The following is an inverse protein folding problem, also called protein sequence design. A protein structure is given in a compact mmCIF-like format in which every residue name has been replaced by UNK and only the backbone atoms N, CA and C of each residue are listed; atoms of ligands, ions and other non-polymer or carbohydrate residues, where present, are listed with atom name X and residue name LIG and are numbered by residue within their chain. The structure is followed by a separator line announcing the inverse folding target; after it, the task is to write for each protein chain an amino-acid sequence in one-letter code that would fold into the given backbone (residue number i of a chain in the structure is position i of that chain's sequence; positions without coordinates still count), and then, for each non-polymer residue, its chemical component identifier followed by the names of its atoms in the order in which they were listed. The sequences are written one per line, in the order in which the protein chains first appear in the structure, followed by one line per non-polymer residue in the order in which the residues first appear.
data_IF_339519355381
#
_entry.id   IF_339519355381
#
_cell.length_a   1.000
_cell.length_b   1.000
_cell.length_c   1.000
_cell.angle_alpha   90.00
_cell.angle_beta   90.00
_cell.angle_gamma   90.00
#
_symmetry.space_group_name_H-M   'P 1'
#
loop_
_entity.id
_entity.type
_entity.pdbx_description
1 polymer ?
#
# COMPACT_ATOMS: atom_id res chain seq x y z
N UNK A 1 -4.49 -20.16 31.37
CA UNK A 1 -3.41 -20.68 30.25
C UNK A 1 -3.93 -21.99 30.24
N UNK A 2 -4.58 -22.85 29.55
CA UNK A 2 -4.70 -24.49 28.82
C UNK A 2 -5.43 -24.45 27.94
N UNK A 3 -5.29 -24.34 26.58
CA UNK A 3 -5.95 -25.19 25.73
C UNK A 3 -6.05 -26.81 25.83
N UNK A 4 -6.42 -27.39 24.60
CA UNK A 4 -7.37 -27.22 23.68
C UNK A 4 -8.12 -28.43 23.07
N UNK A 5 -9.45 -28.81 22.57
CA UNK A 5 -9.46 -29.98 21.42
C UNK A 5 -9.38 -29.90 20.41
N UNK A 6 -8.71 -31.04 19.62
CA UNK A 6 -8.79 -31.17 18.23
C UNK A 6 -9.32 -32.43 17.82
N UNK A 7 -9.68 -32.34 16.80
CA UNK A 7 -10.25 -33.87 16.07
C UNK A 7 -9.37 -33.95 15.23
N UNK A 8 -9.21 -35.07 14.86
CA UNK A 8 -8.48 -36.26 14.13
C UNK A 8 -9.41 -37.67 14.28
N UNK A 9 -8.60 -38.69 13.51
CA UNK A 9 -9.22 -38.72 12.12
C UNK A 9 -10.15 -40.39 12.03
N UNK A 10 -10.00 -40.70 10.48
CA UNK A 10 -10.66 -42.05 10.52
C UNK A 10 -10.01 -41.86 8.91
N UNK A 11 -8.96 -43.30 9.34
CA UNK A 11 -8.21 -44.37 8.22
C UNK A 11 -8.69 -45.38 7.32
N UNK A 12 -8.79 -45.58 6.47
CA UNK A 12 -8.72 -47.28 6.02
C UNK A 12 -8.03 -47.43 4.71
N UNK A 13 -6.99 -48.11 4.19
CA UNK A 13 -6.49 -49.13 5.06
C UNK A 13 -4.96 -49.56 4.12
N UNK A 14 -4.14 -50.38 4.71
CA UNK A 14 -2.99 -50.63 4.48
C UNK A 14 -2.72 -52.37 3.37
N UNK A 15 -1.81 -53.03 3.22
CA UNK A 15 0.04 -52.82 3.55
C UNK A 15 0.47 -53.31 2.26
N UNK A 16 2.06 -52.79 2.45
CA UNK A 16 3.05 -53.93 2.24
C UNK A 16 4.12 -53.05 2.47
N UNK A 17 5.77 -54.09 2.62
CA UNK A 17 7.08 -54.03 4.20
C UNK A 17 7.82 -53.79 2.74
N UNK A 18 8.67 -53.60 3.49
CA UNK A 18 10.37 -52.81 2.95
C UNK A 18 11.37 -54.18 2.69
N UNK A 19 12.18 -54.47 1.81
CA UNK A 19 13.71 -54.64 1.65
C UNK A 19 14.32 -54.36 0.34
N UNK A 20 15.83 -54.29 0.77
CA UNK A 20 17.11 -53.50 0.33
C UNK A 20 17.49 -54.76 -0.94
N UNK A 21 18.39 -53.75 -2.03
CA UNK A 21 19.31 -54.70 -2.59
C UNK A 21 20.43 -53.58 -3.24
N UNK A 22 21.63 -53.81 -3.37
CA UNK A 22 23.24 -52.92 -3.43
C UNK A 22 23.39 -53.27 -4.67
N UNK A 23 24.34 -51.89 -4.90
CA UNK A 23 25.86 -51.77 -5.68
C UNK A 23 26.06 -52.51 -7.62
N UNK A 24 26.10 -51.39 -8.27
CA UNK A 24 27.02 -50.85 -9.37
C UNK A 24 26.76 -52.50 -10.58
N UNK A 25 27.68 -52.00 -11.43
CA UNK A 25 28.10 -51.37 -13.01
C UNK A 25 27.40 -51.48 -14.32
N UNK A 26 27.44 -50.75 -15.43
CA UNK A 26 28.04 -50.51 -16.42
C UNK A 26 27.93 -49.01 -17.16
N UNK A 27 29.12 -48.96 -17.71
CA UNK A 27 29.33 -48.18 -18.81
C UNK A 27 29.95 -48.59 -19.33
N UNK A 28 29.94 -49.42 -21.07
CA UNK A 28 30.28 -48.48 -22.41
C UNK A 28 29.51 -47.80 -23.23
N UNK A 29 29.84 -46.95 -23.99
CA UNK A 29 29.87 -46.27 -24.96
C UNK A 29 29.40 -47.94 -26.40
N UNK A 30 29.05 -47.54 -27.30
CA UNK A 30 29.19 -46.44 -28.26
C UNK A 30 28.01 -46.22 -29.21
N UNK A 31 28.00 -45.08 -30.38
CA UNK A 31 27.08 -44.86 -31.45
C UNK A 31 25.81 -44.78 -31.53
N UNK A 32 25.64 -43.76 -32.46
CA UNK A 32 24.34 -43.72 -33.83
C UNK A 32 22.57 -43.87 -33.37
N UNK A 33 22.52 -42.90 -33.81
CA UNK A 33 22.22 -42.29 -34.40
C UNK A 33 21.46 -40.73 -34.35
N UNK A 34 21.74 -39.55 -35.14
CA UNK A 34 21.42 -38.21 -35.24
C UNK A 34 19.80 -37.86 -35.86
N UNK A 35 19.45 -37.34 -34.84
CA UNK A 35 18.42 -36.13 -35.53
C UNK A 35 18.36 -34.76 -35.22
N UNK A 36 18.93 -33.95 -35.47
CA UNK A 36 19.37 -32.23 -35.00
C UNK A 36 18.35 -31.71 -35.74
N UNK A 37 17.58 -31.70 -34.89
CA UNK A 37 16.26 -30.14 -35.28
C UNK A 37 16.76 -28.65 -34.24
N UNK A 38 17.55 -28.46 -35.08
CA UNK A 38 17.87 -27.30 -35.13
C UNK A 38 17.06 -26.41 -35.82
N UNK A 39 15.76 -25.57 -35.12
CA UNK A 39 15.04 -24.94 -35.38
C UNK A 39 15.69 -23.33 -35.37
N UNK A 40 16.28 -22.98 -36.22
CA UNK A 40 16.39 -21.55 -36.49
C UNK A 40 15.33 -20.44 -36.25
N UNK A 41 14.73 -20.17 -35.19
CA UNK A 41 14.33 -18.98 -34.70
C UNK A 41 14.43 -18.00 -35.62
N UNK A 42 13.76 -18.01 -36.83
CA UNK A 42 13.90 -16.63 -37.28
C UNK A 42 13.36 -15.41 -37.17
N UNK A 43 13.87 -14.52 -36.38
CA UNK A 43 13.20 -13.08 -36.14
C UNK A 43 12.44 -12.92 -37.32
N UNK A 44 11.35 -12.39 -36.83
CA UNK A 44 10.07 -11.79 -37.95
C UNK A 44 11.14 -10.68 -38.44
N UNK A 45 11.25 -10.00 -39.72
CA UNK A 45 11.65 -8.83 -40.05
C UNK A 45 10.65 -7.45 -39.56
N UNK A 46 10.81 -6.62 -38.64
CA UNK A 46 9.83 -5.97 -38.35
C UNK A 46 9.93 -5.48 -36.69
N UNK A 47 10.08 -6.02 -35.49
CA UNK A 47 10.10 -6.14 -34.50
C UNK A 47 11.55 -5.09 -34.32
N UNK A 48 11.38 -4.10 -33.71
CA UNK A 48 12.61 -3.21 -32.98
C UNK A 48 13.49 -4.24 -31.71
N UNK A 49 14.17 -4.71 -31.84
CA UNK A 49 15.15 -5.46 -30.24
C UNK A 49 14.14 -5.37 -29.10
N UNK A 50 14.29 -5.89 -28.39
CA UNK A 50 14.00 -5.73 -26.86
C UNK A 50 14.88 -4.49 -26.30
N UNK A 51 14.11 -3.22 -25.97
CA UNK A 51 14.99 -2.77 -25.22
C UNK A 51 14.80 -2.71 -23.73
N UNK A 52 15.98 -2.87 -23.19
CA UNK A 52 16.17 -3.41 -21.97
C UNK A 52 16.48 -2.31 -21.02
N UNK A 53 15.93 -1.85 -20.20
CA UNK A 53 16.14 -0.99 -19.02
C UNK A 53 17.24 -1.51 -17.78
N UNK A 54 18.59 -1.18 -17.59
CA UNK A 54 19.09 -1.25 -16.37
C UNK A 54 19.31 -0.12 -15.51
N UNK A 55 18.75 0.47 -15.21
CA UNK A 55 18.46 1.06 -14.11
C UNK A 55 18.83 0.79 -12.98
N UNK A 56 19.57 1.59 -12.11
CA UNK A 56 20.43 1.58 -10.26
C UNK A 56 18.83 0.91 -9.55
N UNK A 57 19.49 0.25 -8.64
CA UNK A 57 17.75 -0.32 -8.06
C UNK A 57 18.16 0.84 -7.07
N UNK A 58 16.97 0.87 -6.23
CA UNK A 58 16.05 2.15 -5.25
C UNK A 58 15.92 1.70 -4.23
N UNK A 59 16.94 2.16 -3.02
CA UNK A 59 15.77 1.54 -1.77
C UNK A 59 14.68 2.46 -1.67
N UNK A 60 13.59 2.06 -1.02
CA UNK A 60 12.17 3.14 -0.68
C UNK A 60 11.70 2.32 0.45
N UNK A 61 11.55 3.73 1.66
CA UNK A 61 10.82 3.37 2.70
C UNK A 61 9.55 3.48 3.16
N UNK A 62 8.28 2.89 3.41
CA UNK A 62 7.31 2.93 4.10
C UNK A 62 6.66 3.17 5.15
N UNK A 63 6.63 4.06 5.81
CA UNK A 63 5.99 3.77 7.41
C UNK A 63 4.27 4.55 7.07
N UNK A 64 3.44 2.99 7.42
CA UNK A 64 2.04 3.10 7.31
C UNK A 64 1.47 3.49 8.89
N UNK A 65 0.29 3.80 8.66
CA UNK A 65 -0.67 4.49 9.39
C UNK A 65 -2.19 4.20 9.03
N UNK A 66 -2.78 3.12 9.68
CA UNK A 66 -3.95 3.15 9.66
C UNK A 66 -4.93 4.00 10.74
N UNK A 67 -6.11 4.26 10.46
CA UNK A 67 -6.57 5.32 11.02
C UNK A 67 -8.08 4.34 11.34
N UNK A 68 -8.64 4.66 12.33
CA UNK A 68 -9.35 3.66 13.27
C UNK A 68 -10.33 4.37 13.94
N UNK A 69 -10.45 5.89 14.52
CA UNK A 69 -11.39 6.67 15.15
C UNK A 69 -12.82 6.34 14.81
N UNK A 70 -13.00 6.23 13.68
CA UNK A 70 -14.67 5.65 13.24
C UNK A 70 -14.91 4.04 12.17
N UNK A 71 -15.23 3.46 13.23
CA UNK A 71 -15.70 2.19 12.18
C UNK A 71 -16.72 2.75 11.17
N UNK A 72 -16.58 2.25 10.16
CA UNK A 72 -17.99 1.87 9.25
C UNK A 72 -17.03 2.53 7.25
N UNK A 73 -16.19 3.17 6.92
CA UNK A 73 -16.48 3.61 5.78
C UNK A 73 -14.77 2.80 5.39
N UNK A 74 -13.95 2.83 6.14
CA UNK A 74 -12.49 2.82 5.52
C UNK A 74 -12.46 1.20 4.63
N UNK A 75 -11.42 0.94 3.66
CA UNK A 75 -11.90 -0.37 2.95
C UNK A 75 -10.56 -0.97 2.81
N UNK A 76 -9.87 -2.50 3.22
CA UNK A 76 -11.18 -3.02 3.88
C UNK A 76 -11.70 -3.34 5.22
N UNK A 77 -10.84 -2.56 5.65
CA UNK A 77 -10.51 -2.20 7.13
C UNK A 77 -12.05 -1.80 8.26
N UNK A 78 -12.67 -1.45 7.26
CA UNK A 78 -13.79 -0.36 8.01
C UNK A 78 -13.34 0.63 8.94
N UNK A 79 -11.85 0.80 8.73
CA UNK A 79 -11.81 1.59 9.88
C UNK A 79 -11.19 3.29 9.09
N UNK A 80 -11.79 4.22 9.83
CA UNK A 80 -11.00 5.60 9.03
C UNK A 80 -11.43 6.35 10.67
N UNK A 81 -10.61 7.38 10.01
CA UNK A 81 -11.10 8.80 11.02
C UNK A 81 -11.58 9.49 10.32
N UNK A 82 -11.67 10.38 10.73
CA UNK A 82 -13.49 11.66 10.70
C UNK A 82 -13.08 13.29 10.90
N UNK A 83 -12.83 14.05 10.46
CA UNK A 83 -13.29 15.47 10.59
C UNK A 83 -14.02 16.37 9.77
N UNK A 84 -15.70 16.75 11.04
CA UNK A 84 -16.35 17.59 10.70
C UNK A 84 -15.60 18.83 10.67
N UNK A 85 -16.64 19.59 10.03
CA UNK A 85 -16.37 21.07 9.64
C UNK A 85 -15.71 21.80 11.05
N UNK A 86 -14.39 22.61 10.77
CA UNK A 86 -14.06 22.92 12.15
C UNK A 86 -13.15 21.76 12.72
N UNK A 87 -13.13 21.27 12.95
CA UNK A 87 -12.29 19.96 13.61
C UNK A 87 -10.98 19.97 12.80
N UNK A 88 -9.97 19.60 13.53
CA UNK A 88 -8.76 19.17 13.37
C UNK A 88 -7.99 17.92 14.07
N UNK A 89 -7.16 17.44 13.25
CA UNK A 89 -6.86 16.07 13.90
C UNK A 89 -5.03 16.29 13.69
N UNK A 90 -4.66 15.27 14.26
CA UNK A 90 -2.71 15.04 14.05
C UNK A 90 -2.53 14.03 14.31
N UNK A 91 -1.70 13.55 13.78
CA UNK A 91 -0.99 12.44 13.29
C UNK A 91 0.50 12.60 13.15
N UNK A 92 1.08 11.42 14.18
CA UNK A 92 2.22 11.20 13.93
C UNK A 92 2.82 10.28 13.66
N UNK A 93 3.78 10.07 12.63
CA UNK A 93 5.14 9.36 12.32
C UNK A 93 6.33 9.44 13.31
N UNK A 94 6.41 8.21 13.98
CA UNK A 94 7.77 8.30 14.64
C UNK A 94 8.41 7.32 13.94
N UNK A 95 9.89 7.52 13.07
CA UNK A 95 10.42 6.99 12.86
C UNK A 95 11.96 6.61 13.64
N UNK A 96 12.25 5.01 13.19
CA UNK A 96 13.43 5.42 13.89
C UNK A 96 14.58 5.76 13.06
N UNK A 97 15.40 6.65 14.47
CA UNK A 97 16.43 6.81 13.83
C UNK A 97 17.12 6.83 12.64
N UNK A 98 17.81 5.50 12.64
CA UNK A 98 18.43 5.31 11.42
C UNK A 98 17.90 5.28 10.25
N UNK A 99 16.28 5.36 9.86
CA UNK A 99 16.10 5.45 8.92
C UNK A 99 15.91 7.09 8.31
N UNK A 100 16.27 7.79 8.65
CA UNK A 100 16.02 9.04 8.56
C UNK A 100 18.09 9.64 8.32
N UNK A 101 18.04 9.59 7.03
CA UNK A 101 19.24 10.60 7.13
C UNK A 101 19.27 11.88 6.49
N UNK A 102 19.01 12.96 7.23
CA UNK A 102 19.11 14.48 6.69
C UNK A 102 19.67 14.94 5.56
N UNK A 103 19.22 15.61 4.93
CA UNK A 103 19.86 15.92 3.42
C UNK A 103 19.87 15.31 2.31
N UNK A 104 19.68 13.90 2.94
CA UNK A 104 19.89 12.25 1.80
C UNK A 104 18.60 11.74 1.31
N UNK A 105 17.64 12.32 1.74
CA UNK A 105 16.28 11.59 1.29
C UNK A 105 15.31 12.62 1.18
N UNK A 106 14.14 12.70 -0.28
CA UNK A 106 13.29 12.85 -0.54
C UNK A 106 11.99 12.53 0.18
N UNK A 107 10.97 13.00 0.96
CA UNK A 107 9.86 12.46 2.04
C UNK A 107 8.14 12.90 1.53
N UNK A 108 7.52 12.21 1.00
CA UNK A 108 6.30 12.61 0.81
C UNK A 108 5.63 12.06 1.60
N UNK A 109 3.88 12.46 2.01
CA UNK A 109 3.01 11.87 2.51
C UNK A 109 2.02 11.65 1.71
N UNK A 110 1.28 10.27 2.21
CA UNK A 110 0.03 10.03 0.89
C UNK A 110 -1.11 10.04 2.39
N UNK A 111 -2.08 10.80 1.75
CA UNK A 111 -3.01 10.58 2.87
C UNK A 111 -4.35 9.88 2.18
N UNK A 112 -5.67 8.74 2.32
CA UNK A 112 -5.92 8.31 1.47
C UNK A 112 -7.07 8.54 2.27
N UNK A 113 -8.22 9.72 1.61
CA UNK A 113 -9.36 10.84 1.61
C UNK A 113 -10.43 10.59 0.99
N UNK A 114 -11.56 11.10 1.60
CA UNK A 114 -13.00 10.86 0.92
C UNK A 114 -13.92 12.19 1.39
N UNK A 115 -14.62 12.86 0.69
CA UNK A 115 -15.47 13.56 1.63
C UNK A 115 -16.59 12.95 2.13
N UNK A 116 -17.67 13.63 2.86
CA UNK A 116 -18.86 12.71 3.59
C UNK A 116 -19.89 11.74 2.15
N UNK A 117 -20.47 11.15 2.50
CA UNK A 117 -21.34 10.53 1.41
C UNK A 117 -22.66 11.23 1.39
N UNK A 118 -22.55 12.84 2.03
CA UNK A 118 -24.22 13.31 1.47
C UNK A 118 -23.63 13.93 0.34
N UNK A 119 -24.01 13.50 -1.01
CA UNK A 119 -24.03 14.12 -1.97
C UNK A 119 -24.47 15.45 -2.47
N UNK A 120 -25.62 16.13 -1.48
CA UNK A 120 -26.55 17.24 -1.53
C UNK A 120 -25.59 17.91 -1.32
N UNK A 121 -24.47 17.91 -0.44
CA UNK A 121 -23.39 19.38 -0.71
C UNK A 121 -22.34 19.46 -1.86
N UNK A 122 -22.50 19.87 -2.68
CA UNK A 122 -21.58 20.32 -3.51
C UNK A 122 -20.17 20.40 -2.90
N UNK A 123 -19.33 19.32 -3.97
CA UNK A 123 -18.08 19.46 -3.78
C UNK A 123 -17.21 20.16 -3.09
N UNK A 124 -17.25 21.74 -3.86
CA UNK A 124 -16.23 22.91 -4.00
C UNK A 124 -16.60 23.70 -2.55
N UNK A 125 -17.66 22.99 -2.20
CA UNK A 125 -17.47 23.30 -0.41
C UNK A 125 -16.69 22.55 0.74
N UNK A 126 -16.19 21.88 0.32
CA UNK A 126 -15.39 21.25 1.53
C UNK A 126 -13.22 21.59 0.88
N UNK A 127 -12.86 21.69 2.20
CA UNK A 127 -11.84 22.22 1.77
C UNK A 127 -10.97 21.88 3.30
N UNK A 128 -9.28 21.98 2.85
CA UNK A 128 -8.41 21.34 4.17
C UNK A 128 -7.52 22.53 4.56
N UNK A 129 -7.18 22.60 5.76
CA UNK A 129 -5.48 23.30 5.61
C UNK A 129 -5.01 22.12 6.03
N UNK A 130 -3.36 21.90 5.70
CA UNK A 130 -2.89 20.81 5.81
C UNK A 130 -1.47 21.41 6.17
N UNK A 131 -1.08 20.92 7.22
CA UNK A 131 0.32 21.58 8.23
C UNK A 131 0.88 19.87 8.22
N UNK A 132 2.53 20.26 8.13
CA UNK A 132 3.33 19.58 7.96
C UNK A 132 4.47 19.72 8.91
N UNK A 133 4.74 19.44 9.91
CA UNK A 133 5.51 19.77 10.63
C UNK A 133 5.71 21.13 10.52
N UNK A 134 4.39 21.86 11.01
CA UNK A 134 4.77 23.40 11.45
C UNK A 134 4.63 23.89 10.31
N UNK A 135 4.84 23.48 8.80
CA UNK A 135 4.50 24.11 7.93
C UNK A 135 3.54 23.96 7.20
N UNK A 136 2.71 24.59 6.35
CA UNK A 136 1.39 24.92 5.57
C UNK A 136 2.07 24.25 4.41
N UNK A 137 1.12 23.17 4.15
CA UNK A 137 1.41 22.40 2.53
C UNK A 137 0.20 22.39 1.82
N UNK A 138 -1.02 23.17 2.03
CA UNK A 138 -2.18 23.40 1.37
C UNK A 138 -2.94 23.93 2.43
N UNK A 139 -3.42 24.68 1.40
CA UNK A 139 -4.81 25.65 2.02
C UNK A 139 -5.80 25.68 1.04
N UNK A 140 -7.45 25.41 0.61
CA UNK A 140 -8.28 25.46 -0.21
C UNK A 140 -9.08 24.42 0.01
N UNK A 141 -9.54 24.43 -1.26
CA UNK A 141 -10.68 23.30 -1.74
C UNK A 141 -9.81 22.08 -1.72
N UNK A 142 -10.35 20.73 -1.97
CA UNK A 142 -9.82 19.60 -1.94
C UNK A 142 -9.91 18.45 -3.14
N UNK A 143 -9.43 18.35 -4.41
CA UNK A 143 -9.81 17.47 -5.04
C UNK A 143 -10.24 15.92 -5.08
N UNK A 144 -11.11 15.82 -3.85
CA UNK A 144 -12.07 14.79 -3.48
C UNK A 144 -13.55 14.56 -4.06
N UNK A 145 -13.62 13.27 -3.84
CA UNK A 145 -15.51 12.83 -3.63
C UNK A 145 -15.96 12.56 -3.06
N UNK A 146 -17.67 12.88 -2.98
CA UNK A 146 -18.36 12.21 -1.99
C UNK A 146 -17.57 10.72 -1.56
N UNK A 147 -18.15 9.76 -0.67
CA UNK A 147 -17.82 8.39 -0.13
C UNK A 147 -18.78 8.04 -0.65
N UNK A 148 -18.87 6.99 -1.54
CA UNK A 148 -19.68 6.18 -2.31
C UNK A 148 -19.51 4.15 -1.57
N UNK A 149 -20.19 3.45 -1.34
CA UNK A 149 -21.73 3.68 -1.26
C UNK A 149 -22.07 4.39 -0.29
N UNK A 150 -22.94 5.58 0.33
CA UNK A 150 -23.59 5.92 1.05
C UNK A 150 -23.84 4.99 2.22
N UNK A 151 -23.40 5.45 3.73
CA UNK A 151 -23.59 4.48 4.66
C UNK A 151 -23.02 2.65 4.94
N UNK A 152 -22.41 3.08 3.84
CA UNK A 152 -21.61 1.75 3.46
C UNK A 152 -20.05 1.73 3.66
N UNK A 153 -18.91 0.91 3.39
CA UNK A 153 -17.56 1.04 3.35
C UNK A 153 -17.45 1.10 1.85
N UNK A 154 -16.76 2.61 1.50
CA UNK A 154 -16.43 3.26 0.23
C UNK A 154 -15.31 2.40 -0.16
N UNK A 155 -15.15 2.40 -1.71
CA UNK A 155 -14.61 1.62 -2.59
C UNK A 155 -14.00 3.02 -3.40
N UNK A 156 -14.18 4.11 -3.37
CA UNK A 156 -13.86 5.26 -3.81
C UNK A 156 -12.92 5.94 -3.35
N UNK A 157 -11.91 5.82 -2.68
CA UNK A 157 -11.21 6.80 -1.97
C UNK A 157 -10.19 7.13 -2.82
N UNK A 158 -9.41 8.55 -2.51
CA UNK A 158 -8.62 9.30 -3.28
C UNK A 158 -7.38 9.71 -2.55
N UNK A 159 -6.17 9.39 -3.07
CA UNK A 159 -5.39 10.18 -2.11
C UNK A 159 -4.89 11.58 -2.86
N UNK A 160 -4.47 12.26 -1.46
CA UNK A 160 -3.73 13.57 -1.21
C UNK A 160 -2.53 13.28 -1.28
N UNK A 161 -1.86 13.97 -1.73
CA UNK A 161 0.22 13.87 -1.85
C UNK A 161 0.84 14.81 -1.56
N UNK A 162 1.45 15.20 -0.57
CA UNK A 162 2.67 16.33 0.02
C UNK A 162 3.99 16.24 0.25
N UNK A 163 4.92 16.92 -0.55
CA UNK A 163 5.78 16.65 0.35
C UNK A 163 6.32 17.35 1.52
N UNK A 164 7.26 16.87 2.41
CA UNK A 164 7.38 16.72 3.80
C UNK A 164 8.46 17.52 3.97
N UNK A 165 8.30 19.09 4.59
CA UNK A 165 9.35 20.10 4.16
C UNK A 165 10.08 19.39 5.84
N UNK A 166 11.09 20.20 5.90
CA UNK A 166 11.59 19.46 7.77
C UNK A 166 11.42 18.02 7.98
N UNK A 167 11.88 16.89 6.93
CA UNK A 167 11.93 16.04 7.23
C UNK A 167 12.79 15.76 8.46
N UNK A 168 11.57 15.33 9.95
CA UNK A 168 12.51 15.06 11.28
C UNK A 168 12.18 13.38 11.62
N UNK A 169 12.83 12.96 12.94
CA UNK A 169 12.54 11.80 13.86
C UNK A 169 10.86 11.79 13.61
N UNK A 170 10.40 12.24 13.80
CA UNK A 170 8.83 12.64 14.85
C UNK A 170 8.03 13.65 13.64
N UNK A 171 7.51 12.88 12.74
CA UNK A 171 7.17 13.84 11.63
C UNK A 171 5.30 13.88 11.82
N UNK A 172 5.33 15.29 12.11
CA UNK A 172 3.46 15.11 12.66
C UNK A 172 2.68 15.87 11.33
N UNK A 173 1.66 15.40 10.94
CA UNK A 173 0.85 15.91 9.91
C UNK A 173 -0.40 16.22 10.93
N UNK A 174 -1.07 17.59 10.85
CA UNK A 174 -2.09 18.11 11.03
C UNK A 174 -2.59 18.79 10.13
N UNK A 175 -4.38 18.03 10.35
CA UNK A 175 -5.17 18.50 9.10
C UNK A 175 -6.44 18.97 10.04
N UNK A 176 -6.83 20.11 9.53
CA UNK A 176 -8.39 20.99 9.77
C UNK A 176 -8.90 20.91 8.26
N UNK A 177 -10.38 21.06 8.59
CA UNK A 177 -11.31 20.52 8.01
C UNK A 177 -11.65 21.98 7.70
N UNK A 178 -11.43 22.66 6.57
CA UNK A 178 -12.21 24.21 6.81
C UNK A 178 -13.26 24.56 6.26
N UNK A 179 -13.92 23.23 5.81
CA UNK A 179 -15.42 23.24 4.96
C UNK A 179 -16.09 25.00 5.19
N UNK A 180 -16.88 25.19 4.17
CA UNK A 180 -17.94 25.72 4.32
C UNK A 180 -19.27 25.43 3.81
N UNK A 181 -19.22 24.09 4.18
CA UNK A 181 -20.06 22.84 4.41
C UNK A 181 -21.03 23.16 5.83
N UNK A 182 -22.02 22.38 5.78
CA UNK A 182 -22.83 22.39 7.25
C UNK A 182 -21.87 21.74 8.54
N UNK A 183 -22.39 21.94 9.63
CA UNK A 183 -21.24 21.02 10.62
C UNK A 183 -21.06 19.68 10.81
N UNK A 184 -22.13 19.31 10.03
CA UNK A 184 -22.24 17.99 10.84
C UNK A 184 -21.69 17.31 9.36
N UNK A 185 -21.19 18.16 8.14
CA UNK A 185 -20.47 17.27 6.95
C UNK A 185 -18.90 17.47 7.88
N UNK A 186 -18.45 16.06 7.01
CA UNK A 186 -16.93 15.70 7.09
C UNK A 186 -16.42 15.31 6.31
N UNK A 187 -14.77 15.03 6.25
CA UNK A 187 -13.75 14.70 5.08
C UNK A 187 -13.38 13.43 6.10
N UNK A 188 -13.27 11.94 5.70
CA UNK A 188 -12.94 11.19 6.36
C UNK A 188 -11.49 10.67 5.33
N UNK A 189 -10.37 9.97 6.24
CA UNK A 189 -8.95 9.54 6.34
C UNK A 189 -9.07 8.32 6.42
N UNK A 190 -8.73 6.92 5.59
CA UNK A 190 -8.60 5.96 5.85
C UNK A 190 -7.33 5.23 6.92
N UNK A 191 -5.99 5.74 5.74
CA UNK A 191 -4.78 5.43 6.16
C UNK A 191 -3.88 7.08 5.45
N UNK A 192 -2.89 6.89 6.48
CA UNK A 192 -1.80 7.76 5.65
C UNK A 192 0.28 7.26 5.39
N UNK A 193 0.20 7.16 4.62
CA UNK A 193 2.02 6.87 4.52
C UNK A 193 2.37 7.64 4.13
N UNK A 194 3.91 7.59 4.83
CA UNK A 194 5.00 8.17 4.82
C UNK A 194 6.21 7.52 4.08
N UNK A 195 6.14 8.18 2.95
CA UNK A 195 6.94 7.62 1.85
C UNK A 195 8.60 8.14 1.45
N UNK A 196 9.99 7.67 2.14
CA UNK A 196 10.96 8.13 2.24
C UNK A 196 11.83 7.55 0.67
N UNK A 197 12.16 8.13 -0.07
CA UNK A 197 13.33 8.09 -0.83
C UNK A 197 14.72 9.06 -0.96
N UNK A 198 15.67 8.11 -1.73
CA UNK A 198 16.92 8.46 -2.40
C UNK A 198 16.52 10.12 -2.84
N UNK A 199 17.23 11.18 -2.64
CA UNK A 199 17.25 11.99 -3.42
C UNK A 199 17.75 12.13 -5.02
#
# INVERSE_FOLDING_TARGET
MLLPYIRYPFVSQQPDLIQEQPYYPVQPQYEAYGYTDFYPVTRQPGDPPPVLSNNPATTSIVLFKQLTGYPNYGNPSRNADILYTGNRGTWTFDSPAFLIVPGNQRAQIVIRSVLDDHSAVPVNRYSARITINGSVVHTGPVPLQHGVPAGGMFDNWRDLTFNVPNLRRNNRVTIENTSTAGPSDWIAFDWMELRLSPR
#
